data_IF_618258694683
#
_entry.id   IF_618258694683
#
_cell.length_a   1.000
_cell.length_b   1.000
_cell.length_c   1.000
_cell.angle_alpha   90.00
_cell.angle_beta   90.00
_cell.angle_gamma   90.00
#
_symmetry.space_group_name_H-M   'P 1'
#
loop_
_entity.id
_entity.type
_entity.pdbx_description
1 polymer ?
#
# COMPACT_ATOMS: atom_id res chain seq x y z
N UNK A 1 -21.70 0.27 4.74
CA UNK A 1 -20.20 0.19 5.15
C UNK A 1 -19.64 1.24 5.45
N UNK A 2 -18.93 0.99 6.67
CA UNK A 2 -18.19 2.13 7.07
C UNK A 2 -16.86 2.41 5.75
N UNK A 3 -16.22 3.70 5.73
CA UNK A 3 -15.52 3.99 5.08
C UNK A 3 -14.36 3.14 4.71
N UNK A 4 -13.51 2.65 4.49
CA UNK A 4 -12.05 1.72 4.37
C UNK A 4 -11.16 2.65 5.02
N UNK A 5 -10.09 2.17 6.10
CA UNK A 5 -9.45 3.16 6.61
C UNK A 5 -7.78 2.59 6.16
N UNK A 6 -6.82 3.97 7.12
CA UNK A 6 -5.33 3.09 6.89
C UNK A 6 -5.66 1.55 7.59
N UNK A 7 -6.17 1.26 8.78
CA UNK A 7 -5.85 0.22 9.33
C UNK A 7 -6.69 -1.09 8.95
N UNK A 8 -7.31 -0.82 7.46
CA UNK A 8 -8.05 -1.85 6.71
C UNK A 8 -6.84 -2.37 5.95
N UNK A 9 -5.92 -1.82 5.77
CA UNK A 9 -4.94 -2.07 4.42
C UNK A 9 -3.75 -2.58 5.28
N UNK A 10 -2.94 -3.38 4.68
CA UNK A 10 -1.57 -3.99 5.37
C UNK A 10 -0.60 -3.82 3.87
N UNK A 11 0.46 -2.81 4.08
CA UNK A 11 1.54 -3.04 3.16
C UNK A 11 2.86 -3.77 3.68
N UNK A 12 3.21 -4.61 2.76
CA UNK A 12 3.99 -5.67 2.73
C UNK A 12 5.76 -5.31 2.23
N UNK A 13 6.55 -5.18 1.80
CA UNK A 13 7.79 -5.45 0.82
C UNK A 13 7.68 -6.84 0.42
N UNK A 14 7.86 -6.46 -0.89
CA UNK A 14 7.82 -8.03 -1.86
C UNK A 14 9.67 -8.10 -2.64
N UNK A 15 9.82 -6.61 -2.64
CA UNK A 15 11.22 -6.84 -3.17
C UNK A 15 11.60 -5.49 -2.77
N UNK A 16 13.09 -4.59 -3.22
CA UNK A 16 13.33 -3.41 -3.22
C UNK A 16 12.74 -2.33 -4.07
N UNK A 17 11.92 -2.10 -4.85
CA UNK A 17 10.65 -1.91 -5.85
C UNK A 17 9.39 -1.71 -5.62
N UNK A 18 9.14 -2.88 -5.02
CA UNK A 18 7.74 -3.17 -5.35
C UNK A 18 7.12 -3.59 -3.83
N UNK A 19 6.10 -2.96 -3.48
CA UNK A 19 5.14 -2.76 -2.41
C UNK A 19 4.02 -3.70 -2.59
N UNK A 20 3.83 -4.44 -1.72
CA UNK A 20 2.08 -4.91 -2.10
C UNK A 20 1.10 -4.56 -1.23
N UNK A 21 -0.34 -4.00 -1.11
CA UNK A 21 -1.06 -3.66 -0.30
C UNK A 21 -1.90 -4.49 -0.37
N UNK A 22 -2.31 -5.61 1.09
CA UNK A 22 -4.22 -6.06 0.88
C UNK A 22 -5.02 -5.58 1.84
N UNK A 23 -6.05 -6.06 1.58
CA UNK A 23 -7.05 -5.73 2.97
C UNK A 23 -7.68 -7.14 2.78
N UNK A 24 -8.42 -7.08 4.01
CA UNK A 24 -9.29 -7.63 4.43
C UNK A 24 -10.58 -7.71 3.50
N UNK A 25 -10.83 -6.90 3.42
CA UNK A 25 -11.74 -5.91 2.63
C UNK A 25 -12.27 -6.93 1.95
N UNK A 26 -11.02 -6.74 0.39
CA UNK A 26 -10.99 -7.56 -1.06
C UNK A 26 -10.78 -9.18 -0.43
N UNK A 27 -10.72 -9.54 0.73
CA UNK A 27 -9.82 -10.81 0.72
C UNK A 27 -8.64 -11.49 -0.19
N UNK A 28 -7.80 -10.29 0.00
CA UNK A 28 -6.72 -10.28 -0.42
C UNK A 28 -6.00 -9.37 -0.86
N UNK A 29 -5.35 -9.45 -2.12
CA UNK A 29 -4.77 -8.70 -2.18
C UNK A 29 -5.32 -7.26 -3.37
N UNK A 30 -5.09 -5.94 -3.19
CA UNK A 30 -5.65 -4.78 -3.38
C UNK A 30 -5.22 -4.13 -4.36
N UNK A 31 -3.54 -4.10 -4.26
CA UNK A 31 -2.85 -3.27 -5.16
C UNK A 31 -1.20 -3.56 -4.79
N UNK A 32 -0.66 -3.74 -6.09
CA UNK A 32 0.90 -3.71 -6.49
C UNK A 32 1.73 -2.46 -6.49
N UNK A 33 2.36 -1.79 -5.99
CA UNK A 33 3.02 -0.30 -5.89
C UNK A 33 4.37 -0.27 -6.07
N UNK A 34 4.59 0.06 -6.77
CA UNK A 34 5.96 0.38 -8.12
C UNK A 34 6.80 1.67 -7.27
N UNK A 35 7.96 1.32 -6.59
CA UNK A 35 9.18 2.52 -6.30
C UNK A 35 9.89 2.66 -7.38
N UNK A 36 9.85 3.24 -8.60
CA UNK A 36 11.40 3.33 -9.27
C UNK A 36 12.33 4.32 -8.70
N UNK A 37 13.42 3.90 -8.86
CA UNK A 37 15.09 4.23 -7.99
C UNK A 37 15.44 5.83 -9.13
N UNK A 38 14.49 5.92 -10.00
CA UNK A 38 14.99 7.58 -11.01
C UNK A 38 13.66 8.31 -10.11
N UNK A 39 12.79 7.85 -9.37
CA UNK A 39 11.59 8.78 -9.26
C UNK A 39 10.79 8.77 -7.67
N UNK A 40 10.35 9.76 -6.83
CA UNK A 40 9.87 9.94 -5.79
C UNK A 40 8.91 9.36 -5.87
N UNK A 41 8.25 9.37 -6.90
CA UNK A 41 6.98 8.91 -7.05
C UNK A 41 6.31 7.27 -7.42
N UNK A 42 5.90 6.97 -6.33
CA UNK A 42 4.78 5.93 -5.93
C UNK A 42 3.90 5.49 -7.28
N UNK A 43 4.02 4.61 -8.36
CA UNK A 43 3.34 4.14 -9.44
C UNK A 43 2.15 2.73 -8.59
N UNK A 44 0.86 2.73 -8.82
CA UNK A 44 -0.06 2.05 -8.17
C UNK A 44 -0.79 1.31 -9.13
N UNK A 45 -0.67 0.38 -8.93
CA UNK A 45 -1.48 -0.63 -9.59
C UNK A 45 -2.83 -1.29 -9.17
N UNK A 46 -4.06 -0.71 -9.40
CA UNK A 46 -5.06 -1.75 -8.47
C UNK A 46 -5.17 -3.22 -8.55
N UNK A 47 -5.47 -4.19 -8.03
CA UNK A 47 -5.47 -5.66 -8.80
C UNK A 47 -6.55 -5.93 -8.98
N UNK A 48 -7.49 -5.17 -9.16
CA UNK A 48 -9.08 -5.65 -9.40
C UNK A 48 -10.37 -4.03 -9.05
N UNK A 49 -11.80 -4.21 -10.09
CA UNK A 49 -12.13 -3.47 -9.88
C UNK A 49 -13.04 -3.46 -8.23
N UNK A 50 -13.37 -4.21 -7.86
CA UNK A 50 -13.67 -4.80 -6.63
C UNK A 50 -13.22 -3.77 -5.20
N UNK A 51 -12.01 -3.02 -5.53
CA UNK A 51 -11.13 -2.58 -4.26
C UNK A 51 -11.89 -1.23 -4.16
N UNK A 52 -11.97 -0.53 -5.84
CA UNK A 52 -12.49 1.04 -5.44
C UNK A 52 -14.10 0.86 -5.43
N UNK A 53 -14.95 -0.30 -5.46
CA UNK A 53 -16.18 -0.66 -5.15
C UNK A 53 -15.96 -0.31 -3.37
N UNK A 54 -15.05 -1.01 -2.97
CA UNK A 54 -14.94 -1.02 -1.56
C UNK A 54 -14.25 -0.09 -0.73
N UNK A 55 -14.35 1.16 -1.54
CA UNK A 55 -13.96 2.90 -1.42
C UNK A 55 -12.07 2.51 -1.31
N UNK A 56 -11.41 1.68 -1.72
CA UNK A 56 -10.44 1.74 -1.05
C UNK A 56 -9.70 2.50 -2.38
N UNK A 57 -9.50 3.54 -2.16
CA UNK A 57 -9.18 4.48 -3.06
C UNK A 57 -7.67 4.57 -3.70
N UNK A 58 -7.18 5.16 -4.35
CA UNK A 58 -5.78 5.42 -4.69
C UNK A 58 -4.85 6.08 -3.57
N UNK A 59 -5.92 7.31 -3.37
CA UNK A 59 -5.02 8.05 -2.06
C UNK A 59 -4.90 7.36 -0.57
N UNK A 60 -6.01 6.45 -0.54
CA UNK A 60 -5.98 5.24 0.56
C UNK A 60 -5.10 4.58 0.65
N UNK A 61 -4.29 3.81 -0.64
CA UNK A 61 -3.27 2.98 -1.02
C UNK A 61 -2.19 3.82 -0.77
N UNK A 62 -2.07 5.01 -1.15
CA UNK A 62 -0.76 5.96 -1.03
C UNK A 62 -0.16 6.37 0.42
N UNK A 63 -1.07 6.24 1.19
CA UNK A 63 -1.43 7.18 2.38
C UNK A 63 -0.93 5.76 3.63
N UNK A 64 -1.43 4.41 2.89
CA UNK A 64 -0.68 3.13 3.34
C UNK A 64 0.87 3.38 3.32
N UNK A 65 0.85 3.30 2.05
CA UNK A 65 2.67 2.68 1.23
C UNK A 65 3.61 3.91 2.04
N UNK A 66 2.97 5.66 2.33
CA UNK A 66 3.95 6.46 3.22
C UNK A 66 3.82 6.06 4.27
N UNK A 67 2.80 5.67 4.85
CA UNK A 67 2.83 5.24 6.93
C UNK A 67 3.99 4.20 6.66
N UNK A 68 4.08 2.94 5.90
CA UNK A 68 4.83 2.00 6.08
C UNK A 68 6.38 2.76 5.76
N UNK A 69 6.72 3.03 4.73
CA UNK A 69 7.76 3.98 4.23
C UNK A 69 8.66 4.60 5.47
N UNK A 70 7.80 5.31 5.56
CA UNK A 70 7.82 6.68 7.19
C UNK A 70 8.13 5.07 8.17
N UNK A 71 7.43 4.49 8.28
CA UNK A 71 7.73 3.19 9.73
C UNK A 71 9.16 2.40 9.16
N UNK A 72 9.40 2.18 8.19
CA UNK A 72 11.01 1.44 7.31
C UNK A 72 11.88 2.36 7.74
N UNK A 73 11.80 3.50 7.80
CA UNK A 73 13.03 4.49 7.57
C UNK A 73 13.33 5.10 9.00
N UNK A 74 11.97 4.98 10.20
CA UNK A 74 12.28 5.25 11.61
C UNK A 74 12.47 4.54 12.02
N UNK A 75 12.58 2.77 11.89
CA UNK A 75 12.87 1.94 12.87
C UNK A 75 14.62 1.84 12.63
N UNK A 76 15.41 2.02 13.70
CA UNK A 76 16.72 1.64 13.57
C UNK A 76 17.06 0.09 13.51
N UNK A 77 17.49 0.25 12.57
CA UNK A 77 18.32 -1.10 12.22
C UNK A 77 19.03 -1.45 12.86
N UNK A 78 19.03 -2.98 13.83
CA UNK A 78 19.58 -3.71 14.54
C UNK A 78 20.85 -3.66 14.31
N UNK A 79 22.17 -2.98 14.89
CA UNK A 79 23.33 -3.19 14.62
C UNK A 79 24.07 -4.42 15.13
#
# INVERSE_FOLDING_TARGET
>A
MPAPTLDDLTVSRRDAETLEVSSWLTSGRCATVFKFSFSSRYSVQPFLIPSYMQGITHALILAAVERFVAHEQNSPQPV
#
